data_IF_250716369662
#
_entry.id   IF_250716369662
#
_cell.length_a   1.000
_cell.length_b   1.000
_cell.length_c   1.000
_cell.angle_alpha   90.00
_cell.angle_beta   90.00
_cell.angle_gamma   90.00
#
_symmetry.space_group_name_H-M   'P 1'
#
loop_
_entity.id
_entity.type
_entity.pdbx_description
1 polymer ?
#
# COMPACT_ATOMS: atom_id res chain seq x y z
N UNK A 1 -14.70 -11.78 -13.41
CA UNK A 1 -13.40 -12.45 -12.55
C UNK A 1 -12.49 -11.76 -12.67
N UNK A 2 -11.51 -10.80 -11.25
CA UNK A 2 -11.03 -10.11 -11.54
C UNK A 2 -9.45 -10.79 -10.86
N UNK A 3 -8.39 -10.89 -11.70
CA UNK A 3 -7.44 -11.37 -11.06
C UNK A 3 -6.45 -10.58 -9.87
N UNK A 4 -5.63 -11.12 -9.15
CA UNK A 4 -5.06 -10.65 -7.93
C UNK A 4 -4.45 -8.98 -7.92
N UNK A 5 -3.60 -9.40 -9.51
CA UNK A 5 -3.04 -7.96 -9.91
C UNK A 5 -4.49 -6.86 -9.88
N UNK A 6 -5.48 -7.07 -10.50
CA UNK A 6 -6.32 -5.95 -10.73
C UNK A 6 -6.90 -5.79 -9.17
N UNK A 7 -6.80 -6.27 -8.72
CA UNK A 7 -7.90 -5.96 -7.07
C UNK A 7 -6.61 -5.63 -6.44
N UNK A 8 -5.38 -5.60 -6.18
CA UNK A 8 -4.62 -4.92 -5.86
C UNK A 8 -4.47 -3.86 -6.10
N UNK A 9 -4.35 -3.50 -7.44
CA UNK A 9 -4.07 -1.76 -8.39
C UNK A 9 -5.84 -1.59 -7.77
N UNK A 10 -7.05 -2.05 -7.68
CA UNK A 10 -7.94 -1.02 -7.33
C UNK A 10 -7.90 -0.97 -6.06
N UNK A 11 -7.32 -1.38 -5.05
CA UNK A 11 -7.01 -0.97 -3.65
C UNK A 11 -6.47 0.16 -3.81
N UNK A 12 -5.49 0.99 -4.66
CA UNK A 12 -4.69 1.91 -4.89
C UNK A 12 -5.33 2.80 -5.29
N UNK A 13 -6.07 2.56 -6.10
CA UNK A 13 -7.05 3.31 -7.36
C UNK A 13 -8.17 4.06 -6.23
N UNK A 14 -8.72 3.30 -5.01
CA UNK A 14 -9.56 3.75 -4.42
C UNK A 14 -9.27 4.63 -2.98
N UNK A 15 -7.84 4.56 -3.26
CA UNK A 15 -7.17 5.57 -2.31
C UNK A 15 -7.41 6.59 -3.13
N UNK A 16 -6.40 6.83 -4.18
CA UNK A 16 -6.67 8.13 -4.98
C UNK A 16 -7.84 8.67 -5.32
N UNK A 17 -9.03 7.74 -5.24
CA UNK A 17 -10.56 8.34 -5.32
C UNK A 17 -11.08 8.67 -4.58
N UNK A 18 -10.19 8.54 -3.43
CA UNK A 18 -11.23 8.55 -1.74
C UNK A 18 -11.98 8.08 -2.06
N UNK A 19 -12.05 6.75 -2.06
CA UNK A 19 -12.98 5.93 -2.84
C UNK A 19 -13.26 4.92 -1.35
N UNK A 20 -13.93 5.24 0.05
CA UNK A 20 -13.85 4.19 0.73
C UNK A 20 -14.77 3.23 0.60
N UNK A 21 -16.06 3.10 0.18
CA UNK A 21 -17.07 2.73 -0.56
C UNK A 21 -16.27 1.09 -1.31
N UNK A 22 -15.40 1.42 -2.14
CA UNK A 22 -15.21 0.77 -2.94
C UNK A 22 -13.70 0.18 -2.20
N UNK A 23 -13.03 0.43 -1.41
CA UNK A 23 -12.19 -0.17 -0.50
C UNK A 23 -12.38 -1.43 0.31
N UNK A 24 -14.12 -1.00 0.81
CA UNK A 24 -14.80 -1.63 1.77
C UNK A 24 -14.95 -3.08 0.67
N UNK A 25 -15.63 -3.05 -0.08
CA UNK A 25 -15.54 -3.97 -0.96
C UNK A 25 -14.42 -5.16 -1.51
N UNK A 26 -13.13 -3.90 -1.18
CA UNK A 26 -11.90 -5.06 -1.84
C UNK A 26 -11.34 -5.95 -0.51
N UNK A 27 -11.64 -5.25 0.49
CA UNK A 27 -11.02 -5.57 1.86
C UNK A 27 -12.02 -6.91 2.31
N UNK A 28 -11.15 -8.14 2.82
CA UNK A 28 -12.36 -9.33 3.55
C UNK A 28 -12.28 -8.66 4.81
N UNK A 29 -13.15 -9.68 5.35
CA UNK A 29 -13.25 -10.10 6.65
C UNK A 29 -13.48 -11.77 7.55
N UNK A 30 -12.17 -12.24 8.18
CA UNK A 30 -11.09 -10.60 8.94
C UNK A 30 -10.25 -11.01 8.00
N UNK A 31 -9.44 -9.77 8.30
CA UNK A 31 -8.43 -8.99 7.70
C UNK A 31 -7.10 -8.73 8.73
N UNK A 32 -5.67 -8.30 8.44
CA UNK A 32 -5.05 -8.04 8.84
C UNK A 32 -3.72 -7.16 8.36
N UNK A 33 -3.56 -6.18 8.67
CA UNK A 33 -2.69 -5.35 8.30
C UNK A 33 -1.57 -5.33 9.12
N UNK A 34 -0.24 -4.95 8.70
CA UNK A 34 0.77 -4.64 9.23
C UNK A 34 1.91 -3.98 8.63
N UNK A 35 2.50 -3.14 9.40
CA UNK A 35 3.53 -2.05 8.96
C UNK A 35 4.69 -1.81 10.33
N UNK A 36 5.41 -1.25 9.84
CA UNK A 36 6.69 -0.40 11.07
C UNK A 36 5.99 -0.11 11.95
N UNK A 37 4.79 0.65 11.49
CA UNK A 37 4.08 1.06 13.13
C UNK A 37 2.35 0.34 13.59
N UNK A 38 2.80 -0.86 12.80
CA UNK A 38 1.22 -1.46 13.39
C UNK A 38 1.41 -2.90 13.25
N UNK A 39 1.11 -3.96 13.99
CA UNK A 39 0.86 -4.75 14.15
C UNK A 39 -0.16 -5.97 14.38
N UNK A 40 -0.28 -6.26 12.83
CA UNK A 40 -2.03 -7.23 12.82
C UNK A 40 -3.17 -6.57 13.04
N UNK A 41 -3.27 -5.23 12.55
CA UNK A 41 -4.49 -4.73 13.45
C UNK A 41 -5.24 -5.25 12.38
N UNK A 42 -6.60 -5.11 12.86
CA UNK A 42 -8.04 -5.73 12.16
C UNK A 42 -8.55 -4.89 11.37
N UNK A 43 -9.63 -5.18 10.66
CA UNK A 43 -10.01 -4.46 9.70
C UNK A 43 -10.63 -2.98 10.29
N UNK A 44 -11.26 -2.96 11.22
CA UNK A 44 -11.80 -1.84 11.83
C UNK A 44 -10.97 -1.06 12.05
N UNK A 45 -9.60 -1.54 12.80
CA UNK A 45 -8.88 -0.60 13.03
C UNK A 45 -8.04 -0.21 11.91
N UNK A 46 -7.84 -0.49 10.90
CA UNK A 46 -7.19 -0.33 9.57
C UNK A 46 -7.86 0.81 9.09
N UNK A 47 -9.29 0.94 9.19
CA UNK A 47 -9.83 1.79 8.92
C UNK A 47 -9.76 3.27 9.02
N UNK A 48 -9.79 2.62 10.66
CA UNK A 48 -9.90 4.05 11.37
C UNK A 48 -8.38 4.83 11.58
N UNK A 49 -7.44 3.48 11.18
CA UNK A 49 -5.53 4.29 11.62
C UNK A 49 -5.10 4.50 9.57
N UNK A 50 -5.53 3.98 9.24
CA UNK A 50 -4.37 3.83 7.75
C UNK A 50 -5.60 4.67 6.80
N UNK A 51 -7.00 4.61 6.79
CA UNK A 51 -7.75 5.11 5.39
C UNK A 51 -7.79 6.75 5.46
N UNK A 52 -7.78 7.19 6.63
CA UNK A 52 -7.68 8.87 6.37
C UNK A 52 -6.35 9.09 5.74
N UNK A 53 -5.08 8.56 5.75
CA UNK A 53 -4.17 8.84 5.09
C UNK A 53 -4.48 9.09 3.28
N UNK A 54 -5.60 8.77 3.17
CA UNK A 54 -5.97 9.17 1.97
C UNK A 54 -6.40 10.43 0.94
N UNK A 55 -6.74 11.22 2.59
CA UNK A 55 -6.50 13.03 1.93
C UNK A 55 -4.69 13.48 1.16
N UNK A 56 -4.36 12.54 1.70
CA UNK A 56 -2.80 13.18 1.83
C UNK A 56 -2.38 12.44 0.82
N UNK A 57 -2.94 11.68 -0.14
CA UNK A 57 -2.62 11.16 -1.33
C UNK A 57 -2.74 11.52 -3.06
N UNK A 58 -1.99 12.06 -4.03
CA UNK A 58 -2.54 12.57 -5.15
C UNK A 58 -2.56 11.47 -6.25
N UNK A 59 -1.53 10.44 -5.92
CA UNK A 59 -0.80 9.50 -6.96
C UNK A 59 -0.27 8.25 -6.21
N UNK A 60 -0.20 7.31 -6.97
CA UNK A 60 0.77 6.32 -6.98
C UNK A 60 1.40 5.98 -8.37
N UNK A 61 2.61 5.96 -8.30
CA UNK A 61 3.34 5.12 -9.33
C UNK A 61 3.42 3.95 -9.32
N UNK A 62 3.25 2.64 -10.08
CA UNK A 62 3.98 1.83 -9.99
C UNK A 62 5.51 1.47 -10.63
N UNK A 63 6.65 1.04 -9.50
CA UNK A 63 6.83 0.54 -10.45
C UNK A 63 7.40 -1.06 -10.50
N UNK A 64 7.38 -1.61 -9.55
CA UNK A 64 6.50 -3.31 -9.59
C UNK A 64 5.67 -4.01 -9.32
N UNK A 65 4.77 -4.97 -10.26
CA UNK A 65 3.41 -5.39 -9.31
C UNK A 65 3.77 -6.93 -9.81
N UNK A 66 3.74 -7.69 -9.04
CA UNK A 66 4.37 -8.85 -9.30
C UNK A 66 2.72 -9.94 -8.46
N UNK A 67 2.88 -10.90 -9.44
CA UNK A 67 1.88 -11.88 -8.46
C UNK A 67 2.95 -12.79 -8.35
N UNK A 68 2.61 -13.44 -7.54
CA UNK A 68 3.12 -15.23 -6.48
C UNK A 68 2.29 -15.86 -5.63
N UNK A 69 1.37 -16.58 -6.49
CA UNK A 69 0.81 -17.61 -5.49
C UNK A 69 -0.69 -16.73 -4.97
N UNK A 70 -0.93 -16.27 -4.22
CA UNK A 70 -2.34 -16.09 -3.60
C UNK A 70 -1.27 -14.43 -3.35
N UNK A 71 -0.25 -13.81 -3.42
CA UNK A 71 0.39 -12.64 -2.91
C UNK A 71 0.38 -12.05 -4.07
N UNK A 72 0.44 -10.54 -3.96
CA UNK A 72 0.83 -9.98 -5.46
C UNK A 72 1.89 -8.59 -4.12
N UNK A 73 3.06 -8.45 -4.63
CA UNK A 73 3.72 -7.74 -4.55
C UNK A 73 4.41 -6.48 -5.13
N UNK A 74 3.80 -5.28 -4.58
CA UNK A 74 4.05 -4.00 -5.42
C UNK A 74 5.18 -3.29 -4.69
N UNK A 75 5.91 -2.60 -5.17
CA UNK A 75 6.50 -1.36 -5.01
C UNK A 75 6.22 -0.72 -6.27
N UNK A 76 5.97 0.69 -4.92
CA UNK A 76 5.24 1.63 -5.57
C UNK A 76 5.91 3.24 -5.17
N UNK A 77 5.72 4.11 -5.89
CA UNK A 77 5.87 5.62 -5.18
C UNK A 77 4.46 6.49 -4.75
N UNK A 78 4.28 7.28 -3.73
CA UNK A 78 3.12 7.61 -3.11
C UNK A 78 3.53 8.87 -3.27
N UNK A 79 2.90 10.10 -3.85
CA UNK A 79 2.77 11.88 -4.03
C UNK A 79 1.50 12.15 -3.25
N UNK A 80 2.60 13.04 -1.85
CA UNK A 80 1.33 13.85 -1.20
C UNK A 80 1.26 15.27 -2.10
N UNK A 81 -0.59 15.65 -1.32
CA UNK A 81 -0.82 16.79 -1.73
C UNK A 81 0.73 18.22 -1.48
N UNK A 82 1.38 18.27 -0.72
CA UNK A 82 2.16 18.85 -0.22
C UNK A 82 3.14 18.58 -1.42
N UNK A 83 3.63 17.57 -1.93
CA UNK A 83 4.38 17.59 -3.26
C UNK A 83 5.49 16.51 -2.73
N UNK A 84 6.02 16.57 -1.32
CA UNK A 84 6.76 15.44 -1.33
C UNK A 84 6.09 13.89 -1.46
N UNK A 85 6.75 12.80 -1.24
CA UNK A 85 6.40 11.88 -1.48
C UNK A 85 7.17 11.11 -0.81
N UNK A 86 7.20 9.21 -0.95
CA UNK A 86 7.34 8.34 -0.39
C UNK A 86 7.44 7.22 -1.17
N UNK A 87 8.51 5.89 -0.80
CA UNK A 87 8.31 4.94 -1.97
C UNK A 87 8.54 3.63 -1.13
N UNK A 88 7.28 2.71 -1.40
CA UNK A 88 7.26 1.91 -0.37
C UNK A 88 7.27 0.52 -1.04
N UNK A 89 7.44 -0.86 -0.22
CA UNK A 89 6.85 -2.12 -1.05
C UNK A 89 6.01 -2.60 -0.01
N UNK A 90 4.71 -3.44 -1.04
CA UNK A 90 3.66 -3.44 0.03
C UNK A 90 3.06 -4.93 -0.69
N UNK A 91 2.96 -6.00 0.56
CA UNK A 91 2.85 -7.22 0.02
C UNK A 91 1.36 -7.55 0.09
N UNK A 92 0.20 -7.96 -0.65
CA UNK A 92 -1.42 -8.30 -0.17
C UNK A 92 -1.51 -9.60 -0.43
N UNK A 93 -1.82 -10.19 0.08
CA UNK A 93 -2.67 -11.87 -0.13
C UNK A 93 -4.22 -11.46 -0.42
N UNK A 94 -4.20 -12.31 -1.94
CA UNK A 94 -5.62 -11.75 -2.47
C UNK A 94 -6.25 -13.58 -2.53
N UNK A 95 -7.47 -13.49 -1.93
CA UNK A 95 -8.06 -14.97 -1.52
C UNK A 95 -9.46 -14.81 -2.15
N UNK A 96 -10.40 -15.19 -2.82
CA UNK A 96 -11.68 -15.25 -3.07
C UNK A 96 -12.13 -14.28 -3.43
N UNK A 97 -10.68 -12.86 -4.27
CA UNK A 97 -11.42 -11.63 -4.81
C UNK A 97 -11.35 -10.84 -3.57
N UNK A 98 -11.11 -10.93 -2.68
CA UNK A 98 -10.90 -9.93 -1.54
C UNK A 98 -9.07 -9.82 -1.04
N UNK A 99 -9.22 -8.84 -0.37
CA UNK A 99 -7.69 -8.92 -0.03
C UNK A 99 -7.78 -9.45 1.58
N UNK A 100 -7.02 -10.30 2.23
CA UNK A 100 -6.72 -10.32 3.45
C UNK A 100 -6.04 -10.37 4.04
N UNK A 101 -4.85 -9.63 3.91
CA UNK A 101 -3.78 -8.82 4.39
C UNK A 101 -2.99 -8.52 3.66
N UNK A 102 -2.49 -7.13 4.22
CA UNK A 102 -1.21 -6.03 3.44
C UNK A 102 -0.30 -6.13 4.76
N UNK A 103 0.23 -6.36 4.12
CA UNK A 103 2.50 -6.27 4.86
C UNK A 103 2.78 -5.50 4.06
N UNK A 104 3.04 -3.85 4.93
CA UNK A 104 4.19 -2.80 3.97
C UNK A 104 4.99 -2.59 4.86
N UNK A 105 6.28 -2.42 3.71
CA UNK A 105 7.57 -2.22 4.29
C UNK A 105 8.11 -1.06 3.26
N UNK A 106 8.20 0.01 4.51
CA UNK A 106 8.74 1.60 4.59
C UNK A 106 10.20 1.01 3.81
N UNK A 107 10.29 2.04 2.40
CA UNK A 107 11.49 2.77 1.78
C UNK A 107 11.96 3.34 2.33
N UNK A 108 11.73 4.59 1.70
CA UNK A 108 12.26 5.91 1.98
C UNK A 108 11.84 7.09 1.86
N UNK A 109 11.77 8.70 2.05
CA UNK A 109 11.03 9.80 1.52
C UNK A 109 11.79 10.03 0.27
N UNK A 110 10.58 11.08 -0.46
CA UNK A 110 11.25 11.96 -1.77
C UNK A 110 11.09 13.28 -1.28
N UNK A 111 11.92 14.16 -1.93
CA UNK A 111 13.05 13.05 -2.72
C UNK A 111 13.93 12.65 -2.17
N UNK A 112 14.85 11.63 -2.46
CA UNK A 112 15.31 10.60 -1.27
C UNK A 112 16.96 11.30 -1.47
N UNK A 113 17.34 11.80 -0.17
CA UNK A 113 18.80 12.31 0.37
C UNK A 113 18.81 11.18 1.32
N UNK A 114 20.35 11.04 1.08
CA UNK A 114 21.16 10.10 1.81
C UNK A 114 22.22 11.26 2.48
N UNK A 115 22.50 11.14 3.97
CA UNK A 115 23.37 11.57 4.70
C UNK A 115 25.06 11.76 3.89
N UNK A 116 25.66 12.64 4.19
CA UNK A 116 27.19 12.50 3.48
C UNK A 116 27.76 11.71 3.88
N UNK A 117 28.76 10.86 3.05
CA UNK A 117 29.49 9.56 3.81
C UNK A 117 28.66 8.46 3.40
N UNK A 118 28.15 8.08 3.24
CA UNK A 118 26.80 6.98 3.28
C UNK A 118 27.71 5.80 2.63
N UNK A 119 27.51 4.77 2.32
CA UNK A 119 27.77 3.66 1.53
C UNK A 119 27.66 3.81 0.47
N UNK A 120 27.70 5.30 -0.44
CA UNK A 120 27.84 5.33 -1.46
C UNK A 120 29.68 5.31 -2.15
N UNK A 121 30.17 4.85 -1.66
CA UNK A 121 31.81 4.92 -1.91
C UNK A 121 32.46 3.45 -1.49
N UNK A 122 31.28 2.63 -1.25
CA UNK A 122 31.71 1.41 -1.14
C UNK A 122 32.05 0.65 -2.42
#
# INVERSE_FOLDING_TARGET
MKDSVAIARDCYQAYVRKDRAALEELIAEPFQFTSPLDNRIDRKTYFERCWPNSQHIVKFDFISVLPHGDKVFVTYEGINTNGDGFRNTEILTVRQQKIVEVEVYFGWSLPHEVPSGGFSNA
#
